data_IF_695097554424
#
_entry.id   IF_695097554424
#
_cell.length_a   1.000
_cell.length_b   1.000
_cell.length_c   1.000
_cell.angle_alpha   90.00
_cell.angle_beta   90.00
_cell.angle_gamma   90.00
#
_symmetry.space_group_name_H-M   'P 1'
#
loop_
_entity.id
_entity.type
_entity.pdbx_description
1 polymer ?
#
# COMPACT_ATOMS: atom_id res chain seq x y z
N UNK A 1 -0.13 -2.31 -9.27
CA UNK A 1 1.22 -1.82 -8.88
C UNK A 1 1.13 -0.87 -7.68
N UNK A 2 0.62 0.33 -7.93
CA UNK A 2 0.48 1.34 -6.87
C UNK A 2 -0.43 0.80 -5.77
N UNK A 3 -1.28 -0.16 -6.11
CA UNK A 3 -2.21 -0.75 -5.14
C UNK A 3 -1.48 -1.15 -3.87
N UNK A 4 -0.20 -1.49 -3.99
CA UNK A 4 0.58 -1.87 -2.84
C UNK A 4 0.72 -0.77 -1.82
N UNK A 5 0.54 0.47 -2.26
CA UNK A 5 0.66 1.63 -1.38
C UNK A 5 -0.33 1.51 -0.21
N UNK A 6 -1.49 0.92 -0.48
CA UNK A 6 -2.52 0.73 0.54
C UNK A 6 -1.94 0.04 1.77
N UNK A 7 -1.13 -0.98 1.53
CA UNK A 7 -0.51 -1.74 2.61
C UNK A 7 0.71 -1.01 3.17
N UNK A 8 1.32 -0.16 2.34
CA UNK A 8 2.50 0.60 2.75
C UNK A 8 2.18 1.51 3.92
N UNK A 9 1.05 2.23 3.84
CA UNK A 9 0.64 3.14 4.89
C UNK A 9 -0.11 2.39 5.99
N UNK A 10 -0.86 1.37 5.60
CA UNK A 10 -1.62 0.58 6.56
C UNK A 10 -0.69 -0.11 7.55
N UNK A 11 0.26 -0.87 7.01
CA UNK A 11 1.22 -1.59 7.84
C UNK A 11 2.65 -1.25 7.41
N UNK A 12 2.84 -0.05 6.88
#
# INVERSE_FOLDING_TARGET
HAEGKFTSEFXX
#
